data_IF_649247252135
#
_entry.id   IF_649247252135
#
_cell.length_a   1.000
_cell.length_b   1.000
_cell.length_c   1.000
_cell.angle_alpha   90.00
_cell.angle_beta   90.00
_cell.angle_gamma   90.00
#
_symmetry.space_group_name_H-M   'P 1'
#
loop_
_entity.id
_entity.type
_entity.pdbx_description
1 polymer ?
#
# COMPACT_ATOMS: atom_id res chain seq x y z
N UNK A 1 -9.65 -23.18 29.71
CA UNK A 1 -9.23 -22.74 28.48
C UNK A 1 -8.13 -23.12 28.67
N UNK A 2 -7.07 -24.03 28.19
CA UNK A 2 -5.65 -24.39 28.44
C UNK A 2 -4.89 -24.00 27.27
N UNK A 3 -3.76 -23.43 27.55
CA UNK A 3 -2.65 -22.82 26.71
C UNK A 3 -2.65 -23.85 25.55
N UNK A 4 -2.67 -25.33 25.58
CA UNK A 4 -2.20 -26.58 24.07
C UNK A 4 -3.84 -25.77 23.27
N UNK A 5 -4.87 -25.22 23.41
CA UNK A 5 -6.24 -24.41 22.76
C UNK A 5 -5.40 -23.95 21.96
N UNK A 6 -4.46 -22.81 22.87
CA UNK A 6 -4.30 -21.34 21.91
C UNK A 6 -3.41 -21.88 20.79
N UNK A 7 -1.76 -23.03 20.82
CA UNK A 7 -1.45 -23.06 20.12
C UNK A 7 -2.11 -23.85 18.79
N UNK A 8 -3.65 -24.05 18.56
CA UNK A 8 -4.04 -24.76 17.37
C UNK A 8 -4.27 -23.81 16.75
N UNK A 9 -4.45 -22.81 16.88
CA UNK A 9 -5.10 -21.55 15.82
C UNK A 9 -3.62 -21.52 14.44
N UNK A 10 -2.08 -22.14 14.78
CA UNK A 10 -1.03 -22.21 13.59
C UNK A 10 -0.54 -23.52 13.90
N UNK A 11 -1.30 -24.39 13.61
CA UNK A 11 -0.41 -25.65 13.16
C UNK A 11 0.07 -25.25 11.93
N UNK A 12 0.86 -25.40 11.15
CA UNK A 12 1.27 -25.47 9.92
C UNK A 12 0.80 -26.33 8.85
N UNK A 13 -0.43 -25.90 8.03
CA UNK A 13 -0.60 -26.65 7.62
C UNK A 13 -0.10 -27.48 6.56
N UNK A 14 -0.24 -28.44 6.47
CA UNK A 14 1.02 -29.60 5.67
C UNK A 14 0.89 -29.93 4.25
N UNK A 15 0.47 -28.47 3.47
CA UNK A 15 0.76 -28.77 2.18
C UNK A 15 0.87 -27.62 1.49
N UNK A 16 2.13 -26.91 1.64
CA UNK A 16 3.11 -25.52 0.92
C UNK A 16 2.39 -25.70 -0.50
N UNK A 17 1.07 -25.02 -0.89
CA UNK A 17 1.44 -24.71 -2.63
C UNK A 17 2.01 -24.02 -3.15
N UNK A 18 3.11 -24.51 -3.25
CA UNK A 18 4.38 -23.78 -3.59
C UNK A 18 3.98 -22.69 -5.16
N UNK A 19 2.82 -23.61 -5.94
CA UNK A 19 2.36 -23.02 -7.03
C UNK A 19 1.88 -21.34 -6.55
N UNK A 20 0.68 -21.69 -6.18
CA UNK A 20 -0.32 -20.46 -5.68
C UNK A 20 0.60 -19.23 -4.72
N UNK A 21 1.58 -19.86 -4.09
CA UNK A 21 2.79 -19.13 -3.29
C UNK A 21 3.40 -18.24 -4.45
N UNK A 22 3.71 -18.79 -5.64
CA UNK A 22 4.44 -17.90 -6.56
C UNK A 22 3.76 -17.35 -7.48
N UNK A 23 2.60 -17.38 -7.33
CA UNK A 23 1.37 -16.35 -8.35
C UNK A 23 1.37 -15.34 -7.56
N UNK A 24 0.75 -15.55 -6.11
CA UNK A 24 0.76 -14.61 -5.30
C UNK A 24 1.99 -13.72 -5.02
N UNK A 25 3.07 -14.21 -5.46
CA UNK A 25 4.22 -13.32 -5.20
C UNK A 25 4.31 -12.82 -6.54
N UNK A 26 4.03 -13.35 -7.75
CA UNK A 26 4.19 -12.43 -9.24
C UNK A 26 3.03 -11.08 -9.17
N UNK A 27 1.96 -11.50 -8.19
CA UNK A 27 0.89 -10.11 -8.22
C UNK A 27 1.47 -9.45 -7.31
N UNK A 28 2.62 -9.50 -6.27
CA UNK A 28 2.87 -8.78 -5.42
C UNK A 28 4.01 -7.89 -6.30
N UNK A 29 5.01 -8.59 -6.80
CA UNK A 29 6.23 -7.93 -7.66
C UNK A 29 5.35 -7.07 -8.88
N UNK A 30 4.09 -7.08 -9.80
CA UNK A 30 3.45 -5.88 -10.54
C UNK A 30 2.95 -5.22 -9.75
N UNK A 31 2.69 -5.14 -8.35
CA UNK A 31 2.28 -4.35 -7.82
C UNK A 31 3.08 -3.17 -7.22
N UNK A 32 4.39 -3.98 -6.62
CA UNK A 32 5.82 -3.06 -6.85
C UNK A 32 6.15 -2.34 -7.81
N UNK A 33 6.43 -2.75 -8.84
CA UNK A 33 6.56 -2.29 -10.43
C UNK A 33 5.96 -1.07 -10.64
N UNK A 34 4.20 -1.49 -10.38
CA UNK A 34 3.33 -0.10 -10.74
C UNK A 34 3.56 0.80 -9.53
N UNK A 35 3.74 0.78 -8.22
CA UNK A 35 3.96 1.92 -7.24
C UNK A 35 5.62 2.05 -7.39
N UNK A 36 6.73 1.53 -8.19
CA UNK A 36 7.53 2.36 -8.56
C UNK A 36 7.69 2.56 -9.98
N UNK A 37 6.55 2.55 -10.95
CA UNK A 37 6.73 3.38 -12.19
C UNK A 37 5.18 4.77 -11.76
N UNK A 38 4.49 4.56 -10.83
CA UNK A 38 3.71 5.77 -10.56
C UNK A 38 3.35 6.43 -11.91
N UNK A 39 3.13 5.84 -12.44
CA UNK A 39 2.51 5.99 -14.38
C UNK A 39 1.29 6.33 -14.11
N UNK A 40 0.54 7.65 -13.86
CA UNK A 40 -1.42 7.74 -13.95
C UNK A 40 -1.63 7.41 -15.05
N UNK A 41 -1.06 7.31 -16.28
CA UNK A 41 -1.51 7.04 -17.52
C UNK A 41 -1.74 5.31 -17.64
N UNK A 42 -1.23 4.28 -16.78
CA UNK A 42 -1.26 3.34 -16.54
C UNK A 42 -2.31 2.88 -15.30
N UNK A 43 -3.03 3.46 -14.69
CA UNK A 43 -3.33 3.60 -13.37
C UNK A 43 -4.68 2.28 -13.31
N UNK A 44 -5.36 2.35 -14.87
CA UNK A 44 -6.22 1.47 -15.08
C UNK A 44 -5.35 0.27 -15.25
N UNK A 45 -4.62 0.40 -15.76
CA UNK A 45 -3.99 -1.09 -15.79
C UNK A 45 -2.91 -2.02 -14.51
N UNK A 46 -2.92 -1.29 -13.47
CA UNK A 46 -1.96 -1.71 -12.33
C UNK A 46 -3.92 -2.25 -11.69
N UNK A 47 -4.35 -1.52 -11.94
CA UNK A 47 -6.44 -2.00 -11.39
C UNK A 47 -6.29 -3.43 -11.38
N UNK A 48 -5.97 -3.88 -12.64
CA UNK A 48 -5.98 -4.91 -12.55
C UNK A 48 -5.88 -6.17 -11.92
N UNK A 49 -4.89 -6.08 -11.15
CA UNK A 49 -3.68 -6.50 -10.37
C UNK A 49 -5.25 -7.04 -8.81
N UNK A 50 -6.21 -6.09 -8.44
CA UNK A 50 -7.14 -5.73 -7.31
C UNK A 50 -8.58 -6.82 -8.20
N UNK A 51 -9.47 -7.60 -7.15
CA UNK A 51 -10.73 -7.86 -7.46
C UNK A 51 -11.09 -6.54 -8.62
N UNK A 52 -11.68 -7.32 -9.26
CA UNK A 52 -13.07 -6.50 -9.81
C UNK A 52 -14.27 -6.08 -9.31
N UNK A 53 -14.83 -7.12 -8.08
CA UNK A 53 -16.00 -7.32 -7.74
C UNK A 53 -16.51 -5.73 -6.98
N UNK A 54 -17.55 -5.23 -6.81
CA UNK A 54 -18.08 -4.05 -5.78
C UNK A 54 -18.03 -4.58 -4.19
N UNK A 55 -17.64 -5.42 -3.81
CA UNK A 55 -16.81 -5.87 -2.15
C UNK A 55 -15.68 -5.81 -1.98
N UNK A 56 -14.85 -5.44 -2.84
CA UNK A 56 -13.36 -4.91 -2.62
C UNK A 56 -13.23 -3.94 -1.04
N UNK A 57 -12.53 -4.19 -0.51
CA UNK A 57 -12.74 -3.42 1.07
C UNK A 57 -11.05 -2.53 1.23
N UNK A 58 -10.69 -1.28 1.16
CA UNK A 58 -9.43 -0.97 1.48
C UNK A 58 -9.48 -0.40 2.83
N UNK A 59 -8.82 -0.53 3.52
CA UNK A 59 -8.66 0.17 4.77
C UNK A 59 -7.44 0.49 5.27
N UNK A 60 -7.42 1.95 5.79
CA UNK A 60 -6.27 3.09 5.89
C UNK A 60 -6.04 3.14 7.42
N UNK A 61 -5.27 3.79 7.72
CA UNK A 61 -4.56 4.09 9.19
C UNK A 61 -5.69 4.79 10.01
N UNK A 62 -6.71 5.55 9.87
CA UNK A 62 -7.28 5.83 10.39
C UNK A 62 -8.82 4.77 10.25
N UNK A 63 -8.66 3.72 10.23
CA UNK A 63 -10.36 2.97 9.95
C UNK A 63 -10.22 2.24 11.62
N UNK A 64 -11.41 2.92 11.99
CA UNK A 64 -12.30 2.61 13.38
C UNK A 64 -12.83 2.03 13.44
N UNK A 65 -13.97 2.45 12.04
CA UNK A 65 -15.28 1.61 12.48
C UNK A 65 -15.71 1.31 10.59
N UNK A 66 -16.60 0.18 10.56
CA UNK A 66 -16.57 -0.05 8.83
C UNK A 66 -18.04 1.01 8.49
N UNK A 67 -17.11 1.34 7.04
CA UNK A 67 -17.82 2.67 6.76
C UNK A 67 -17.29 4.04 7.10
N UNK A 68 -16.97 3.86 8.25
CA UNK A 68 -16.03 5.27 8.54
C UNK A 68 -15.29 5.71 7.42
N UNK A 69 -14.48 6.82 8.26
CA UNK A 69 -13.01 7.36 7.36
C UNK A 69 -12.00 5.97 7.47
N UNK A 70 -10.94 6.23 6.58
CA UNK A 70 -10.53 5.46 5.52
C UNK A 70 -10.86 3.88 5.09
N UNK A 71 -12.17 3.56 5.65
CA UNK A 71 -12.30 2.53 5.05
C UNK A 71 -13.27 2.38 3.60
N UNK A 72 -12.77 2.04 2.67
CA UNK A 72 -13.51 2.11 1.64
C UNK A 72 -13.87 1.24 0.90
N UNK A 73 -14.70 0.82 0.01
CA UNK A 73 -15.94 -0.48 -0.99
C UNK A 73 -16.06 0.07 -1.97
N UNK A 74 -15.59 -0.94 -2.92
CA UNK A 74 -15.61 -0.56 -4.56
C UNK A 74 -14.04 -0.56 -5.20
N UNK A 75 -14.07 -0.43 -6.62
CA UNK A 75 -12.79 -0.30 -7.67
C UNK A 75 -12.89 1.29 -7.65
N UNK A 76 -13.69 1.71 -7.52
CA UNK A 76 -13.68 3.20 -8.06
C UNK A 76 -12.56 4.00 -6.78
N UNK A 77 -12.71 3.16 -5.25
CA UNK A 77 -12.09 3.82 -4.31
C UNK A 77 -10.89 3.64 -3.94
N UNK A 78 -10.63 2.50 -4.81
CA UNK A 78 -9.27 1.42 -4.99
C UNK A 78 -8.67 2.58 -6.34
N UNK A 79 -9.31 3.04 -7.01
CA UNK A 79 -8.78 3.67 -7.98
C UNK A 79 -8.42 4.90 -7.31
N UNK A 80 -9.08 5.86 -6.74
CA UNK A 80 -8.63 7.26 -6.16
C UNK A 80 -7.38 6.87 -4.99
N UNK A 81 -7.35 5.74 -3.94
CA UNK A 81 -6.29 5.58 -3.19
C UNK A 81 -4.68 5.45 -3.85
N UNK A 82 -4.97 4.79 -4.99
CA UNK A 82 -3.50 5.01 -5.36
C UNK A 82 -3.37 5.67 -6.42
N UNK A 83 -4.09 6.38 -7.00
CA UNK A 83 -3.73 7.94 -7.73
C UNK A 83 -3.29 8.63 -6.91
N UNK A 84 -3.82 8.96 -5.20
CA UNK A 84 -3.55 9.63 -4.40
C UNK A 84 -2.13 9.32 -3.71
N UNK A 85 -1.74 7.81 -3.64
CA UNK A 85 -0.74 7.47 -3.36
C UNK A 85 0.44 7.99 -4.60
N UNK A 86 0.24 7.86 -5.77
CA UNK A 86 1.00 8.11 -6.72
C UNK A 86 1.30 9.63 -7.05
N UNK A 87 0.07 10.57 -6.99
CA UNK A 87 0.35 11.71 -6.63
C UNK A 87 1.37 12.46 -5.39
N UNK A 88 0.75 11.86 -4.20
CA UNK A 88 1.02 13.13 -3.14
C UNK A 88 2.52 11.77 -2.15
N UNK A 89 2.49 10.78 -2.40
CA UNK A 89 3.51 9.94 -0.79
C UNK A 89 4.66 10.31 -1.64
N UNK A 90 6.06 9.74 -1.07
CA UNK A 90 7.26 9.37 -1.80
C UNK A 90 7.38 8.16 -2.41
N UNK A 91 8.40 7.82 -2.90
CA UNK A 91 8.74 6.38 -3.29
C UNK A 91 8.21 5.35 -2.27
N UNK A 92 7.63 4.59 -2.29
CA UNK A 92 7.25 3.40 -1.63
C UNK A 92 7.82 2.00 -1.93
N UNK A 93 9.26 1.55 -1.43
CA UNK A 93 9.40 0.34 -1.60
C UNK A 93 9.34 -0.72 -0.75
N UNK A 94 8.49 -2.01 -1.39
CA UNK A 94 7.90 -3.01 -1.11
C UNK A 94 8.93 -4.20 -1.00
N UNK A 95 9.06 -4.50 0.17
CA UNK A 95 9.79 -6.35 0.49
C UNK A 95 8.93 -7.25 0.19
N UNK A 96 8.75 -7.37 -1.59
CA UNK A 96 7.99 -8.59 -1.97
C UNK A 96 9.07 -9.76 -1.93
N UNK A 97 10.56 -9.61 -1.49
CA UNK A 97 10.91 -11.34 -1.34
C UNK A 97 10.50 -11.43 0.43
N UNK A 98 10.78 -10.96 1.16
CA UNK A 98 10.55 -11.25 2.88
C UNK A 98 9.16 -10.83 3.14
N UNK A 99 8.28 -11.17 2.17
CA UNK A 99 6.41 -11.04 2.40
C UNK A 99 6.30 -12.59 2.80
N UNK A 100 5.12 -12.73 3.73
CA UNK A 100 5.10 -13.96 4.38
C UNK A 100 3.93 -14.12 3.92
N UNK A 101 3.70 -15.28 2.94
CA UNK A 101 2.25 -15.68 2.16
C UNK A 101 1.77 -16.64 2.84
N UNK A 102 0.21 -17.14 3.21
CA UNK A 102 -0.33 -18.11 3.62
C UNK A 102 -1.04 -18.75 2.69
N UNK A 103 -0.92 -19.61 1.64
CA UNK A 103 -2.55 -20.27 1.07
C UNK A 103 -3.14 -21.09 1.49
N UNK A 104 -4.83 -20.83 1.64
CA UNK A 104 -5.38 -21.68 2.03
C UNK A 104 -6.30 -22.33 1.09
N UNK A 105 -6.48 -22.91 -0.10
CA UNK A 105 -7.31 -23.50 -1.15
C UNK A 105 -7.45 -21.97 -1.90
N UNK A 106 -8.44 -21.55 -2.23
CA UNK A 106 -8.50 -20.38 -3.41
C UNK A 106 -8.08 -18.67 -2.94
N UNK A 107 -7.87 -18.54 -1.19
CA UNK A 107 -7.29 -17.65 -0.62
C UNK A 107 -5.79 -17.57 0.33
N UNK A 108 -5.11 -16.59 -0.01
CA UNK A 108 -4.16 -16.15 -0.01
C UNK A 108 -3.85 -14.95 1.26
N UNK A 109 -2.99 -15.01 3.07
CA UNK A 109 -3.30 -14.04 3.51
C UNK A 109 -1.41 -13.51 3.27
N UNK A 110 -1.14 -12.45 2.84
CA UNK A 110 -0.09 -11.92 2.83
C UNK A 110 0.54 -10.74 4.07
N UNK A 111 1.33 -10.79 4.74
CA UNK A 111 2.20 -9.76 5.66
C UNK A 111 3.49 -9.35 4.90
N UNK A 112 3.77 -8.03 4.62
CA UNK A 112 4.63 -7.48 4.46
C UNK A 112 5.13 -6.32 4.78
N UNK A 113 6.70 -6.07 4.70
CA UNK A 113 7.01 -4.34 5.10
C UNK A 113 7.27 -3.65 4.12
N UNK A 114 6.71 -2.67 3.93
CA UNK A 114 7.29 -1.54 3.00
C UNK A 114 7.64 -0.34 3.50
N UNK A 115 8.48 0.41 2.99
CA UNK A 115 8.73 1.79 3.58
C UNK A 115 8.44 2.79 2.50
N UNK A 116 7.75 4.03 3.40
CA UNK A 116 7.87 5.13 2.49
C UNK A 116 8.95 6.03 2.77
N UNK A 117 9.46 6.78 1.59
CA UNK A 117 10.54 7.99 1.12
C UNK A 117 10.55 9.23 0.83
N UNK A 118 10.70 10.04 1.57
CA UNK A 118 10.43 11.16 1.00
C UNK A 118 11.80 11.79 0.95
N UNK A 119 11.96 12.27 -0.30
CA UNK A 119 12.64 13.20 0.04
C UNK A 119 12.72 14.82 -0.03
N UNK A 120 12.74 15.44 1.04
CA UNK A 120 12.41 17.13 1.17
C UNK A 120 13.42 17.94 0.68
N UNK A 121 13.31 18.03 0.00
CA UNK A 121 14.38 19.21 -1.26
C UNK A 121 14.31 20.57 -0.71
N UNK A 122 15.62 21.08 0.37
CA UNK A 122 15.37 22.50 0.89
C UNK A 122 15.59 23.21 0.52
N UNK A 123 14.69 23.63 -0.55
CA UNK A 123 15.04 24.82 -1.49
C UNK A 123 14.83 26.22 0.02
N UNK A 124 16.32 26.10 -0.33
CA UNK A 124 16.91 27.48 -0.06
C UNK A 124 15.94 28.88 0.24
N UNK A 125 15.31 29.68 1.06
CA UNK A 125 15.10 31.22 0.90
C UNK A 125 15.54 31.61 0.26
N UNK A 126 15.04 32.19 -1.33
CA UNK A 126 15.60 33.56 -1.98
C UNK A 126 16.11 34.15 -0.87
N UNK A 127 17.27 35.31 -0.94
CA UNK A 127 17.80 36.66 -0.08
C UNK A 127 16.00 37.29 -1.05
N UNK A 128 15.26 38.10 -0.58
CA UNK A 128 14.20 39.05 -0.85
C UNK A 128 15.19 40.30 -1.16
N UNK A 129 15.50 40.29 -2.02
CA UNK A 129 16.16 42.03 -3.07
C UNK A 129 14.91 42.89 -2.62
N UNK A 130 14.70 43.83 -1.83
CA UNK A 130 14.15 44.86 -2.19
C UNK A 130 13.09 44.95 -1.29
N UNK A 131 12.93 46.02 -0.11
CA UNK A 131 11.83 46.75 0.44
C UNK A 131 12.58 47.72 1.33
N UNK A 132 12.84 48.92 0.41
CA UNK A 132 13.11 50.42 1.23
C UNK A 132 12.29 50.61 2.24
N UNK A 133 12.45 50.34 3.98
CA UNK A 133 11.81 50.88 4.52
C UNK A 133 12.21 51.93 5.42
N UNK A 134 11.69 53.10 5.76
CA UNK A 134 12.32 54.39 5.94
C UNK A 134 12.61 54.59 7.68
N UNK A 135 13.74 55.04 7.96
CA UNK A 135 14.08 55.48 9.62
C UNK A 135 13.66 56.59 9.41
N UNK A 136 12.75 56.87 10.05
CA UNK A 136 12.30 58.26 10.98
C UNK A 136 11.83 57.56 12.44
N UNK A 137 12.10 58.20 13.54
CA UNK A 137 12.72 59.27 14.27
C UNK A 137 14.22 59.09 14.93
#
# INVERSE_FOLDING_TARGET
>A
MQLSDFFRIIQPVSSFDKKAEMEVRSVLNALEDAYQERNLAKLDHALHLFDEGEQIETIGIGAYQRNGLEWFVGHEWMREIIAGDWEYWGNVEMDVHSAQINVHGEVAWISMIAMLIQVMLLIKPSPISGANGNFIK
#
